data_IF_015950285667
#
_entry.id   IF_015950285667
#
_cell.length_a   1.000
_cell.length_b   1.000
_cell.length_c   1.000
_cell.angle_alpha   90.00
_cell.angle_beta   90.00
_cell.angle_gamma   90.00
#
_symmetry.space_group_name_H-M   'P 1'
#
loop_
_entity.id
_entity.type
_entity.pdbx_description
1 polymer ?
#
# COMPACT_ATOMS: atom_id res chain seq x y z
N UNK A 1 -46.41 -38.85 -14.49
CA UNK A 1 -46.74 -37.67 -14.16
C UNK A 1 -45.38 -36.66 -14.67
N UNK A 2 -46.39 -35.42 -16.06
CA UNK A 2 -45.64 -34.63 -16.48
C UNK A 2 -46.65 -33.23 -16.00
N UNK A 3 -45.67 -32.28 -15.64
CA UNK A 3 -46.13 -30.71 -15.51
C UNK A 3 -44.77 -29.69 -15.72
N UNK A 4 -44.33 -29.46 -17.05
CA UNK A 4 -44.85 -27.77 -17.44
C UNK A 4 -44.82 -26.49 -15.85
N UNK A 5 -44.22 -25.69 -17.09
CA UNK A 5 -43.72 -24.61 -16.86
C UNK A 5 -42.00 -23.81 -17.63
N UNK A 6 -43.14 -23.64 -18.63
CA UNK A 6 -43.06 -21.86 -19.85
C UNK A 6 -42.18 -21.46 -18.93
N UNK A 7 -41.09 -20.67 -20.05
CA UNK A 7 -41.13 -19.59 -20.52
C UNK A 7 -41.05 -18.16 -19.71
N UNK A 8 -39.90 -17.25 -19.40
CA UNK A 8 -40.23 -16.35 -20.25
C UNK A 8 -38.48 -15.54 -19.98
N UNK A 9 -37.66 -15.17 -20.89
CA UNK A 9 -36.61 -14.30 -21.18
C UNK A 9 -36.59 -13.29 -22.04
N UNK A 10 -36.74 -12.44 -22.18
CA UNK A 10 -36.59 -11.71 -23.79
C UNK A 10 -35.79 -10.60 -23.60
N UNK A 11 -34.65 -10.77 -24.34
CA UNK A 11 -33.82 -9.47 -24.96
C UNK A 11 -32.48 -9.11 -23.84
N UNK A 12 -31.55 -10.15 -24.78
CA UNK A 12 -30.21 -9.28 -25.31
C UNK A 12 -30.26 -8.69 -26.58
N UNK A 13 -29.82 -7.15 -26.43
CA UNK A 13 -29.71 -6.40 -27.58
C UNK A 13 -28.24 -7.16 -28.41
N UNK A 14 -27.97 -7.02 -29.66
CA UNK A 14 -27.27 -7.34 -30.56
C UNK A 14 -26.44 -5.79 -30.79
N UNK A 15 -25.00 -5.83 -30.35
CA UNK A 15 -23.69 -5.08 -30.88
C UNK A 15 -23.55 -5.48 -32.42
N UNK A 16 -23.32 -4.89 -33.05
CA UNK A 16 -23.09 -5.27 -34.58
C UNK A 16 -21.36 -5.09 -34.50
N UNK A 17 -20.56 -6.24 -35.33
CA UNK A 17 -19.31 -5.94 -35.67
C UNK A 17 -19.54 -5.22 -37.02
N UNK A 18 -18.28 -4.34 -37.15
CA UNK A 18 -18.04 -3.94 -38.92
C UNK A 18 -16.82 -4.73 -38.70
N UNK A 19 -17.04 -5.49 -40.30
CA UNK A 19 -15.93 -5.89 -40.85
C UNK A 19 -14.99 -4.86 -41.31
N UNK A 20 -13.54 -4.34 -41.57
CA UNK A 20 -13.01 -4.13 -42.66
C UNK A 20 -11.58 -4.62 -42.07
N UNK A 21 -10.59 -5.45 -42.85
CA UNK A 21 -9.53 -5.65 -42.94
C UNK A 21 -8.66 -4.57 -43.68
N UNK A 22 -7.76 -3.61 -43.25
CA UNK A 22 -6.73 -3.28 -44.00
C UNK A 22 -5.06 -3.07 -43.38
N UNK A 23 -4.24 -3.71 -44.42
CA UNK A 23 -2.69 -3.72 -43.74
C UNK A 23 -1.97 -2.98 -44.88
N UNK A 24 -1.32 -2.27 -44.05
CA UNK A 24 -0.17 -1.30 -44.64
C UNK A 24 -0.71 0.17 -44.56
N UNK A 25 0.27 1.12 -44.09
CA UNK A 25 1.47 1.79 -43.90
C UNK A 25 2.05 1.93 -42.38
N UNK A 26 2.91 1.94 -42.10
CA UNK A 26 3.52 3.12 -41.14
C UNK A 26 3.65 4.70 -41.64
N UNK A 27 2.79 5.47 -41.08
CA UNK A 27 2.45 6.56 -40.89
C UNK A 27 3.40 7.28 -39.61
N UNK A 28 4.18 7.78 -39.56
CA UNK A 28 4.95 9.23 -38.78
C UNK A 28 3.89 10.24 -38.64
N UNK A 29 2.85 9.89 -38.61
CA UNK A 29 2.38 11.45 -38.39
C UNK A 29 2.76 12.19 -37.06
N UNK A 30 3.25 13.04 -36.98
CA UNK A 30 3.54 14.37 -36.38
C UNK A 30 2.62 14.68 -35.56
N UNK A 31 2.35 14.47 -34.29
CA UNK A 31 1.11 15.04 -33.25
C UNK A 31 0.68 16.61 -33.69
N UNK A 32 -0.51 16.44 -34.70
CA UNK A 32 -1.02 17.83 -34.03
C UNK A 32 -1.27 18.43 -33.10
N UNK A 33 -0.74 19.25 -32.67
CA UNK A 33 -1.14 20.78 -31.64
C UNK A 33 -2.33 20.60 -31.79
N UNK A 34 -3.26 19.85 -31.09
CA UNK A 34 -4.35 20.59 -30.86
C UNK A 34 -4.25 21.77 -29.26
N UNK A 35 -5.22 22.52 -29.54
CA UNK A 35 -5.22 23.95 -28.15
C UNK A 35 -5.25 23.36 -27.19
N UNK A 36 -4.56 22.95 -26.14
CA UNK A 36 -4.44 22.77 -25.26
C UNK A 36 -4.62 23.96 -24.04
N UNK A 37 -5.59 24.76 -24.79
CA UNK A 37 -6.40 25.40 -23.52
C UNK A 37 -6.88 25.11 -21.95
N UNK A 38 -6.87 25.20 -21.08
CA UNK A 38 -7.47 24.50 -20.23
C UNK A 38 -7.78 23.27 -19.80
N UNK A 39 -6.30 22.58 -19.78
CA UNK A 39 -6.58 21.02 -19.07
C UNK A 39 -5.72 21.12 -17.98
N UNK A 40 -5.90 20.85 -16.67
CA UNK A 40 -5.18 20.93 -14.92
C UNK A 40 -3.68 20.12 -15.00
N UNK A 41 -3.42 20.69 -14.37
CA UNK A 41 -1.95 20.13 -14.21
C UNK A 41 -2.10 18.34 -13.98
N UNK A 42 -3.12 18.23 -13.39
CA UNK A 42 -3.41 17.12 -13.08
C UNK A 42 -3.98 15.96 -14.22
N UNK A 43 -5.08 16.75 -15.11
CA UNK A 43 -5.14 15.51 -15.99
C UNK A 43 -4.03 15.77 -17.58
N UNK A 44 -3.07 16.36 -17.64
CA UNK A 44 -1.77 15.65 -17.81
C UNK A 44 -1.44 14.86 -17.47
N UNK A 45 -0.79 14.54 -16.07
CA UNK A 45 -0.23 13.62 -15.61
C UNK A 45 -1.06 12.62 -15.24
N UNK A 46 -2.43 12.46 -15.45
CA UNK A 46 -3.38 11.49 -15.63
C UNK A 46 -3.47 10.84 -17.03
N UNK A 47 -3.56 12.03 -17.80
CA UNK A 47 -3.48 11.01 -19.61
C UNK A 47 -2.30 10.58 -19.64
N UNK A 48 -1.19 10.79 -18.93
CA UNK A 48 -0.41 9.73 -19.33
C UNK A 48 -0.17 8.18 -19.09
N UNK A 49 -1.09 7.53 -19.80
CA UNK A 49 -1.18 6.65 -19.91
C UNK A 49 -0.57 5.39 -19.62
N UNK A 50 0.88 5.34 -20.28
CA UNK A 50 2.12 4.32 -20.39
C UNK A 50 2.73 4.79 -19.07
N UNK A 51 2.66 3.53 -18.44
CA UNK A 51 3.82 3.24 -17.02
C UNK A 51 4.77 3.05 -17.45
N UNK A 52 5.59 3.18 -18.62
CA UNK A 52 7.16 3.62 -19.12
C UNK A 52 7.42 4.65 -19.74
N UNK A 53 6.66 5.43 -19.59
CA UNK A 53 7.04 6.75 -20.32
C UNK A 53 7.41 8.25 -18.96
N UNK A 54 8.33 8.39 -19.09
CA UNK A 54 8.65 9.56 -17.95
C UNK A 54 7.71 10.74 -17.94
N UNK A 55 7.05 11.20 -17.02
CA UNK A 55 6.50 11.92 -16.53
C UNK A 55 7.16 13.28 -16.33
N UNK A 56 8.20 13.35 -16.69
CA UNK A 56 9.27 14.80 -16.42
C UNK A 56 8.81 16.02 -17.71
N UNK A 57 8.83 15.21 -18.61
CA UNK A 57 8.83 16.28 -20.07
C UNK A 57 7.38 16.96 -19.76
N UNK A 58 6.30 16.67 -19.31
CA UNK A 58 4.85 17.01 -18.76
C UNK A 58 4.75 18.07 -18.08
N UNK A 59 6.02 18.11 -16.73
CA UNK A 59 5.89 18.86 -16.21
C UNK A 59 6.87 19.39 -16.20
N UNK A 60 7.38 19.97 -16.96
CA UNK A 60 8.78 20.82 -17.79
C UNK A 60 8.26 21.52 -18.37
N UNK A 61 7.08 21.26 -19.61
CA UNK A 61 6.36 21.80 -20.17
C UNK A 61 5.38 22.66 -19.57
N UNK A 62 4.64 22.23 -18.38
CA UNK A 62 3.90 23.06 -18.04
C UNK A 62 4.45 24.37 -17.14
N UNK A 63 5.80 24.21 -16.41
CA UNK A 63 6.40 25.19 -16.02
C UNK A 63 6.53 26.41 -17.34
N UNK A 64 7.32 25.62 -18.27
CA UNK A 64 7.48 26.72 -19.86
C UNK A 64 6.27 27.54 -19.98
N UNK A 65 5.03 26.77 -20.34
CA UNK A 65 3.77 27.78 -20.29
C UNK A 65 3.87 28.79 -19.19
N UNK A 66 4.68 29.05 -18.26
CA UNK A 66 4.31 29.76 -17.51
C UNK A 66 2.91 29.70 -15.97
N UNK A 67 2.49 28.22 -16.14
CA UNK A 67 2.05 27.77 -15.11
C UNK A 67 2.35 27.75 -13.72
N UNK A 68 1.91 28.44 -13.05
CA UNK A 68 2.03 27.88 -11.22
C UNK A 68 2.22 26.37 -10.84
N UNK A 69 2.86 25.76 -10.25
CA UNK A 69 2.55 24.49 -9.63
C UNK A 69 2.69 24.71 -8.37
N UNK A 70 1.68 24.30 -7.59
CA UNK A 70 1.45 24.12 -5.92
C UNK A 70 1.42 22.53 -5.34
N UNK A 71 2.07 22.73 -4.29
CA UNK A 71 2.72 21.48 -3.79
C UNK A 71 1.65 20.48 -3.20
N UNK A 72 0.67 21.24 -2.63
CA UNK A 72 -0.90 19.99 -2.77
C UNK A 72 -1.30 19.64 -3.87
N UNK A 73 -0.84 20.55 -4.81
CA UNK A 73 -1.65 19.31 -6.37
C UNK A 73 -0.81 18.28 -6.83
N UNK A 74 0.85 18.31 -6.35
CA UNK A 74 1.48 17.39 -6.58
C UNK A 74 1.44 16.60 -5.35
N UNK A 75 0.97 16.38 -4.28
CA UNK A 75 0.53 15.87 -3.54
C UNK A 75 -0.69 15.03 -3.51
N UNK A 76 -1.80 15.40 -4.16
CA UNK A 76 -2.64 14.79 -4.61
C UNK A 76 -2.53 13.91 -6.07
N UNK A 77 -1.36 14.24 -6.76
CA UNK A 77 -0.89 13.39 -7.79
C UNK A 77 -0.25 12.55 -7.66
N UNK A 78 0.85 12.87 -6.55
CA UNK A 78 1.58 11.41 -6.03
C UNK A 78 0.72 10.56 -5.10
N UNK A 79 -0.05 10.80 -4.36
CA UNK A 79 -1.51 10.12 -4.24
C UNK A 79 -2.27 8.91 -5.07
N UNK A 80 -2.87 9.91 -5.82
CA UNK A 80 -3.27 9.36 -7.31
C UNK A 80 -2.87 8.16 -8.01
N UNK A 81 -1.37 8.22 -8.31
CA UNK A 81 -0.29 8.27 -9.44
C UNK A 81 -0.06 6.60 -8.42
N UNK A 82 0.15 6.80 -7.14
CA UNK A 82 0.41 5.56 -5.69
C UNK A 82 -0.61 4.32 -5.76
N UNK A 83 -2.08 4.75 -5.61
CA UNK A 83 -3.22 4.27 -5.78
C UNK A 83 -3.22 3.40 -6.48
N UNK A 84 -2.95 3.89 -7.81
CA UNK A 84 -3.18 3.19 -9.06
C UNK A 84 -1.84 2.35 -9.10
N UNK A 85 -0.62 1.95 -8.07
CA UNK A 85 0.62 1.37 -8.27
C UNK A 85 1.87 2.04 -9.19
N UNK A 86 1.61 2.99 -9.78
CA UNK A 86 2.64 3.62 -10.69
C UNK A 86 3.45 3.99 -10.06
N UNK A 87 4.42 3.58 -9.34
CA UNK A 87 5.58 4.03 -8.39
C UNK A 87 6.45 4.46 -8.84
N UNK A 88 6.96 4.50 -10.15
CA UNK A 88 7.82 5.23 -11.23
C UNK A 88 7.99 7.02 -11.20
N UNK A 89 6.53 6.33 -11.68
CA UNK A 89 5.74 7.88 -11.94
C UNK A 89 5.40 8.77 -10.56
N UNK A 90 5.17 8.01 -9.61
CA UNK A 90 4.89 9.21 -7.87
C UNK A 90 6.92 9.43 -7.76
N UNK A 91 7.32 8.68 -8.44
CA UNK A 91 8.87 8.83 -7.24
C UNK A 91 9.60 10.09 -8.60
N UNK A 92 9.65 9.87 -9.86
CA UNK A 92 9.90 10.71 -10.74
C UNK A 92 9.10 12.34 -10.66
N UNK A 93 7.81 12.46 -10.05
CA UNK A 93 6.71 13.67 -9.51
C UNK A 93 8.05 13.85 -8.54
N UNK A 94 7.95 13.20 -7.15
CA UNK A 94 8.63 13.38 -6.15
C UNK A 94 9.52 14.10 -6.28
N UNK A 95 10.79 13.49 -6.87
CA UNK A 95 12.81 14.15 -7.50
C UNK A 95 12.59 15.07 -7.57
N UNK A 96 11.30 15.55 -8.93
CA UNK A 96 11.07 16.64 -9.70
C UNK A 96 10.75 17.57 -8.73
N UNK A 97 9.90 17.70 -7.99
CA UNK A 97 9.58 18.50 -6.23
C UNK A 97 10.75 18.75 -5.76
N UNK A 98 11.56 17.78 -5.17
CA UNK A 98 12.96 18.42 -4.72
C UNK A 98 14.01 19.49 -4.86
N UNK A 99 14.18 18.82 -6.18
CA UNK A 99 15.63 19.21 -7.02
C UNK A 99 15.30 20.49 -7.89
N UNK A 100 13.93 20.94 -7.79
CA UNK A 100 13.80 22.57 -9.06
C UNK A 100 13.19 23.86 -8.01
N UNK A 101 12.80 23.14 -6.93
CA UNK A 101 11.36 24.01 -6.03
C UNK A 101 11.89 24.31 -4.66
N UNK A 102 13.20 22.96 -4.24
CA UNK A 102 13.29 23.23 -2.46
C UNK A 102 12.43 23.37 -1.70
N UNK A 103 11.14 22.37 -1.87
CA UNK A 103 10.15 22.32 -1.17
C UNK A 103 10.47 21.72 0.38
N UNK A 104 9.78 22.22 1.61
CA UNK A 104 10.39 21.97 2.65
C UNK A 104 9.31 20.33 2.69
N UNK A 105 10.28 19.42 2.46
CA UNK A 105 9.66 18.38 2.52
C UNK A 105 9.25 18.00 4.51
N UNK A 106 7.99 17.97 4.85
CA UNK A 106 7.59 17.22 6.04
C UNK A 106 7.93 16.05 6.04
N UNK A 107 7.94 15.44 7.84
CA UNK A 107 8.24 13.92 7.65
C UNK A 107 7.46 12.99 7.54
N UNK A 108 6.05 13.42 6.93
CA UNK A 108 5.09 12.63 6.34
C UNK A 108 5.46 12.45 4.90
N UNK A 109 6.34 13.48 3.76
CA UNK A 109 6.63 13.96 2.49
C UNK A 109 7.89 12.24 2.38
N UNK A 110 8.56 12.63 3.50
CA UNK A 110 9.97 11.73 3.68
C UNK A 110 9.46 10.06 3.84
N UNK A 111 8.33 10.08 4.92
CA UNK A 111 7.98 8.77 4.49
C UNK A 111 7.19 8.10 3.70
N UNK A 112 6.53 8.71 2.64
CA UNK A 112 5.99 8.78 0.89
C UNK A 112 7.16 8.63 0.46
N UNK A 113 8.47 8.77 0.58
CA UNK A 113 9.70 9.04 -0.48
C UNK A 113 10.41 7.61 -0.18
N UNK A 114 10.17 7.17 0.90
CA UNK A 114 10.90 5.82 1.60
C UNK A 114 10.30 4.96 0.94
N UNK A 115 9.01 5.39 1.09
CA UNK A 115 8.01 3.60 0.40
C UNK A 115 8.34 3.95 -1.48
N UNK A 116 8.04 4.67 -1.65
CA UNK A 116 8.70 4.58 -3.06
C UNK A 116 9.72 4.70 -3.60
N UNK A 117 11.12 4.84 -2.95
CA UNK A 117 11.84 4.55 -3.14
C UNK A 117 12.31 2.70 -3.17
N UNK A 118 11.88 2.36 -1.76
CA UNK A 118 11.62 0.71 -1.41
C UNK A 118 11.00 0.48 -2.93
N UNK A 119 9.97 0.74 -3.28
CA UNK A 119 9.13 -0.01 -4.45
C UNK A 119 9.89 0.19 -6.03
N UNK A 120 11.04 0.96 -6.35
CA UNK A 120 11.56 1.54 -7.31
C UNK A 120 12.71 1.20 -7.74
N UNK A 121 13.54 1.35 -6.09
CA UNK A 121 15.12 1.18 -6.43
C UNK A 121 15.45 0.34 -5.37
N UNK A 122 14.45 -0.25 -4.72
CA UNK A 122 15.14 -1.27 -3.45
C UNK A 122 15.51 -0.71 -2.23
N UNK A 123 15.76 -1.84 -1.28
CA UNK A 123 15.75 -1.34 0.30
C UNK A 123 17.39 -0.38 0.29
N UNK A 124 18.70 -0.99 -0.35
CA UNK A 124 19.95 -0.41 -0.13
C UNK A 124 19.32 0.98 -0.50
N UNK A 125 19.04 1.56 -1.63
CA UNK A 125 18.31 2.67 -1.97
C UNK A 125 17.79 3.79 -0.82
N UNK A 126 16.86 2.78 0.04
CA UNK A 126 16.02 3.17 1.32
C UNK A 126 16.88 3.44 2.26
N UNK A 127 18.06 2.83 2.53
CA UNK A 127 19.00 2.81 3.98
C UNK A 127 19.52 3.81 3.33
N UNK A 128 20.48 4.31 2.41
CA UNK A 128 21.73 5.31 1.43
C UNK A 128 20.10 6.65 2.41
N UNK A 129 19.20 7.04 1.56
CA UNK A 129 18.29 7.88 1.64
C UNK A 129 18.39 8.13 3.45
N UNK A 130 17.72 7.54 3.88
CA UNK A 130 17.59 7.36 5.74
C UNK A 130 18.86 7.77 6.10
N UNK A 131 19.51 7.63 5.74
CA UNK A 131 21.17 7.74 6.46
C UNK A 131 21.68 9.28 6.57
N UNK A 132 20.78 10.03 5.26
CA UNK A 132 21.25 11.37 4.60
C UNK A 132 20.30 12.31 5.51
N UNK A 133 19.01 11.24 6.00
CA UNK A 133 17.86 12.09 6.85
C UNK A 133 18.47 13.27 7.83
N UNK A 134 18.30 14.21 8.30
CA UNK A 134 19.03 14.90 9.32
C UNK A 134 18.43 13.85 10.54
N UNK A 135 18.61 13.61 11.61
CA UNK A 135 18.04 13.58 12.48
C UNK A 135 16.62 13.94 13.41
N UNK A 136 16.71 15.52 13.15
CA UNK A 136 15.40 16.16 13.94
C UNK A 136 14.30 15.65 12.48
N UNK A 137 14.65 15.41 11.51
CA UNK A 137 13.45 14.86 10.79
C UNK A 137 13.24 13.38 10.67
N UNK A 138 14.01 12.27 10.69
CA UNK A 138 13.41 11.29 11.77
C UNK A 138 12.68 10.75 12.68
N UNK A 139 11.37 11.69 12.34
CA UNK A 139 10.27 11.28 13.57
C UNK A 139 9.70 10.27 13.12
N UNK A 140 8.56 9.98 13.60
CA UNK A 140 7.67 8.80 14.03
C UNK A 140 7.21 7.80 12.56
N UNK A 141 6.78 8.70 11.69
CA UNK A 141 6.23 8.52 10.10
C UNK A 141 7.64 7.98 9.39
N UNK A 142 8.67 8.84 9.58
CA UNK A 142 9.92 8.17 8.97
C UNK A 142 10.47 6.85 9.45
N UNK A 143 10.34 6.24 10.71
CA UNK A 143 10.64 5.35 11.25
C UNK A 143 9.79 4.33 10.62
N UNK A 144 8.22 4.63 10.69
CA UNK A 144 7.51 3.55 10.43
C UNK A 144 7.61 3.10 9.02
N UNK A 145 7.89 4.24 8.25
CA UNK A 145 8.33 3.84 6.75
C UNK A 145 9.37 2.94 6.47
N UNK A 146 10.34 3.35 7.68
CA UNK A 146 11.62 2.11 7.02
C UNK A 146 10.65 0.73 7.89
N UNK A 147 10.02 0.87 8.73
CA UNK A 147 9.95 -0.43 8.93
C UNK A 147 9.08 -1.32 8.24
N UNK A 148 7.76 -1.19 7.88
CA UNK A 148 7.27 -1.19 6.53
C UNK A 148 8.32 -1.35 5.42
N UNK A 149 9.29 -1.21 4.84
CA UNK A 149 10.39 -1.13 3.91
C UNK A 149 10.99 -2.40 4.18
N UNK A 150 11.32 -2.63 5.47
CA UNK A 150 11.92 -4.06 5.75
C UNK A 150 10.94 -5.21 6.40
N UNK A 151 9.43 -4.96 6.37
CA UNK A 151 8.80 -5.82 6.79
C UNK A 151 8.04 -6.16 5.17
N UNK A 152 8.15 -5.75 4.01
CA UNK A 152 7.73 -6.04 3.09
C UNK A 152 8.70 -6.54 2.24
N UNK A 153 10.29 -6.52 2.23
CA UNK A 153 11.34 -7.48 2.18
C UNK A 153 11.20 -8.56 2.88
N UNK A 154 10.94 -8.94 4.05
CA UNK A 154 10.89 -9.75 5.09
C UNK A 154 12.03 -10.10 5.76
N UNK A 155 12.94 -8.46 6.04
CA UNK A 155 14.14 -8.89 6.66
C UNK A 155 13.64 -8.48 8.48
N UNK A 156 13.52 -9.99 8.80
CA UNK A 156 13.12 -10.04 10.27
C UNK A 156 14.21 -9.51 11.21
N UNK A 157 16.00 -9.47 10.82
CA UNK A 157 16.62 -8.80 11.53
C UNK A 157 16.91 -7.56 11.76
N UNK A 158 16.38 -6.61 10.49
CA UNK A 158 16.85 -5.51 10.38
C UNK A 158 15.52 -5.00 11.06
N UNK A 159 14.20 -5.10 10.79
CA UNK A 159 13.21 -5.25 11.35
C UNK A 159 13.09 -4.96 12.86
N UNK A 160 13.33 -6.12 13.56
CA UNK A 160 13.48 -6.62 15.09
C UNK A 160 14.35 -4.92 15.31
N UNK A 161 16.09 -5.02 14.76
CA UNK A 161 16.53 -3.99 15.02
C UNK A 161 16.15 -2.87 15.25
N UNK A 162 15.42 -2.18 14.87
CA UNK A 162 14.51 -0.99 14.02
C UNK A 162 13.95 -0.74 15.60
N UNK A 163 12.68 -1.84 15.03
CA UNK A 163 11.64 -1.90 16.29
C UNK A 163 12.15 -1.85 17.66
N UNK A 164 13.59 -1.99 17.54
CA UNK A 164 14.27 -1.56 19.68
C UNK A 164 14.60 -0.58 19.56
N UNK A 165 14.90 -0.10 18.46
CA UNK A 165 15.49 1.67 17.99
C UNK A 165 14.42 2.33 18.21
N UNK A 166 12.99 2.38 17.99
CA UNK A 166 11.91 3.12 18.09
C UNK A 166 11.63 2.44 19.43
N UNK A 167 11.61 1.32 20.05
CA UNK A 167 11.26 1.71 21.51
C UNK A 167 12.16 2.57 22.30
N UNK A 168 13.54 2.50 22.50
CA UNK A 168 14.16 3.23 23.09
C UNK A 168 14.03 4.59 22.75
N UNK A 169 13.85 5.32 21.40
CA UNK A 169 13.52 6.55 21.60
C UNK A 169 12.03 6.81 21.73
N UNK A 170 11.31 5.85 22.37
CA UNK A 170 9.85 5.88 23.29
C UNK A 170 8.89 6.67 21.85
N UNK A 171 9.09 6.15 20.80
CA UNK A 171 8.01 6.40 19.24
C UNK A 171 6.84 5.23 19.19
N UNK A 172 7.48 4.17 19.92
CA UNK A 172 6.32 3.38 20.22
C UNK A 172 5.36 3.84 21.20
N UNK A 173 4.35 4.75 20.37
CA UNK A 173 3.25 4.42 21.46
C UNK A 173 1.97 4.28 20.53
N UNK A 174 2.07 4.22 19.21
CA UNK A 174 0.92 4.04 18.68
C UNK A 174 0.81 2.33 17.99
N UNK A 175 -0.23 1.63 17.51
CA UNK A 175 -0.86 0.55 17.27
C UNK A 175 0.21 -0.05 15.65
N UNK A 176 0.31 1.21 14.71
CA UNK A 176 0.79 0.52 13.53
C UNK A 176 2.31 0.11 13.76
N UNK A 177 3.29 0.07 14.26
CA UNK A 177 4.71 -0.53 14.56
C UNK A 177 4.17 -2.20 14.75
N UNK A 178 3.28 -2.22 15.81
CA UNK A 178 3.29 -3.95 16.26
C UNK A 178 2.70 -4.34 15.44
N UNK A 179 1.32 -3.90 14.58
CA UNK A 179 0.59 -4.84 13.18
C UNK A 179 1.93 -4.72 12.49
N UNK A 180 2.78 -4.11 12.28
CA UNK A 180 3.37 -4.25 11.10
C UNK A 180 4.52 -5.45 11.50
N UNK A 181 5.14 -5.64 12.58
CA UNK A 181 5.80 -6.61 13.32
C UNK A 181 5.23 -7.97 13.26
N UNK A 182 3.70 -8.28 13.31
CA UNK A 182 2.65 -9.24 14.04
C UNK A 182 2.42 -9.52 12.55
N UNK A 183 2.42 -8.80 11.71
CA UNK A 183 2.07 -9.12 10.10
C UNK A 183 3.44 -10.02 9.52
N UNK A 184 4.88 -9.21 10.15
CA UNK A 184 6.06 -10.16 9.46
C UNK A 184 6.18 -10.99 10.38
N UNK A 185 6.06 -11.33 11.79
CA UNK A 185 6.48 -12.37 12.53
C UNK A 185 5.39 -13.50 12.17
N UNK A 186 3.91 -13.27 11.37
CA UNK A 186 3.47 -14.37 10.99
C UNK A 186 3.84 -14.71 9.95
N UNK A 187 3.96 -14.09 8.84
CA UNK A 187 5.17 -14.85 7.50
C UNK A 187 5.59 -15.19 7.81
N UNK A 188 6.82 -14.95 8.72
CA UNK A 188 7.84 -15.86 9.03
C UNK A 188 7.65 -17.01 9.76
N UNK A 189 6.66 -17.28 9.91
CA UNK A 189 6.04 -18.51 10.95
C UNK A 189 7.11 -18.29 12.51
N UNK A 190 7.04 -16.98 13.08
CA UNK A 190 7.34 -16.68 14.02
C UNK A 190 6.44 -16.76 14.89
N UNK A 191 5.57 -17.65 15.47
CA UNK A 191 4.52 -17.76 16.53
C UNK A 191 4.43 -17.44 17.73
N UNK A 192 5.84 -17.84 18.33
CA UNK A 192 6.29 -17.56 19.59
C UNK A 192 6.14 -16.27 20.26
N UNK A 193 7.03 -15.11 19.05
CA UNK A 193 7.00 -13.93 18.50
C UNK A 193 5.49 -12.74 18.46
N UNK A 194 4.70 -13.67 17.79
CA UNK A 194 3.23 -12.76 17.79
C UNK A 194 2.74 -13.32 19.13
N UNK A 195 2.78 -14.22 19.82
CA UNK A 195 1.98 -14.14 21.07
C UNK A 195 3.14 -13.13 22.22
N UNK A 196 4.03 -13.27 22.27
CA UNK A 196 4.92 -12.17 22.91
C UNK A 196 4.55 -10.63 22.63
N UNK A 197 4.59 -10.68 21.50
CA UNK A 197 4.18 -8.97 21.20
C UNK A 197 2.48 -8.66 21.38
N UNK A 198 1.47 -9.66 21.72
CA UNK A 198 0.29 -9.62 21.53
C UNK A 198 0.31 -9.25 23.26
N UNK A 199 0.85 -10.11 24.21
CA UNK A 199 0.81 -10.04 25.65
C UNK A 199 1.79 -8.49 25.73
N UNK A 200 3.25 -8.27 25.16
CA UNK A 200 3.57 -6.85 24.90
C UNK A 200 1.94 -5.46 25.11
N UNK A 201 1.36 -5.71 24.09
CA UNK A 201 0.64 -4.71 23.70
C UNK A 201 -0.38 -4.49 25.08
N UNK A 202 -0.81 -5.96 25.14
CA UNK A 202 -1.81 -6.02 26.37
C UNK A 202 -1.33 -5.23 27.84
N UNK A 203 -0.21 -5.55 27.92
CA UNK A 203 0.54 -5.09 29.48
C UNK A 203 0.68 -3.65 28.87
N UNK A 204 0.82 -2.59 28.34
CA UNK A 204 1.15 -1.43 28.02
C UNK A 204 -0.18 -0.82 27.61
N UNK A 205 -1.30 -1.70 27.44
CA UNK A 205 -3.12 -0.92 26.89
C UNK A 205 -2.91 -0.25 25.86
N UNK A 206 -1.78 -0.87 24.93
CA UNK A 206 -1.88 -0.78 23.74
C UNK A 206 -3.36 -0.45 23.13
N UNK A 207 -4.31 0.07 22.30
CA UNK A 207 -5.70 -1.06 22.00
C UNK A 207 -5.40 -1.77 20.61
N UNK A 208 -5.90 -2.79 20.52
CA UNK A 208 -5.98 -3.54 19.34
C UNK A 208 -7.19 -3.40 19.04
N UNK A 209 -7.42 -3.18 17.15
CA UNK A 209 -8.53 -3.58 16.10
C UNK A 209 -8.89 -4.72 15.76
N UNK A 210 -9.85 -4.94 15.70
CA UNK A 210 -10.17 -5.82 14.19
C UNK A 210 -9.22 -6.94 13.66
N UNK A 211 -8.27 -5.61 12.95
CA UNK A 211 -7.15 -6.14 12.41
C UNK A 211 -6.30 -7.21 12.87
N UNK A 212 -6.02 -6.32 13.70
CA UNK A 212 -4.85 -7.40 14.75
C UNK A 212 -5.09 -8.41 15.34
N UNK A 213 -6.06 -8.88 15.64
CA UNK A 213 -7.15 -10.18 15.96
C UNK A 213 -7.00 -10.96 14.68
N UNK A 214 -7.46 -10.58 13.27
CA UNK A 214 -7.33 -11.18 12.17
C UNK A 214 -5.92 -11.59 11.89
N UNK A 215 -4.92 -10.63 12.64
CA UNK A 215 -3.47 -11.14 12.14
C UNK A 215 -3.46 -12.22 13.08
N UNK A 216 -3.30 -12.50 14.74
CA UNK A 216 -3.80 -13.42 15.45
C UNK A 216 -4.26 -14.62 14.89
N UNK A 217 -5.29 -14.73 14.39
CA UNK A 217 -6.22 -15.60 13.97
C UNK A 217 -5.75 -16.48 12.69
N UNK A 218 -5.50 -15.58 12.06
CA UNK A 218 -4.33 -16.30 10.89
C UNK A 218 -3.00 -16.92 11.34
N UNK A 219 -2.35 -16.37 11.96
CA UNK A 219 -1.13 -16.91 12.64
C UNK A 219 -1.47 -18.25 13.16
N UNK A 220 -2.66 -18.48 14.13
CA UNK A 220 -3.07 -19.84 14.08
C UNK A 220 -3.60 -21.21 13.21
N UNK A 221 -4.07 -20.18 12.39
CA UNK A 221 -4.44 -21.17 11.34
C UNK A 221 -3.56 -21.31 10.36
N UNK A 222 -2.12 -21.33 10.33
CA UNK A 222 -1.36 -21.60 9.91
C UNK A 222 -0.36 -22.41 10.91
N UNK A 223 -0.95 -22.32 11.48
CA UNK A 223 0.01 -23.32 12.50
C UNK A 223 -1.26 -24.96 12.79
N UNK A 224 -1.16 -25.90 12.91
CA UNK A 224 -1.31 -27.56 13.55
C UNK A 224 -2.42 -27.13 14.84
N UNK A 225 -2.43 -26.11 15.58
CA UNK A 225 -2.87 -25.56 16.93
C UNK A 225 -3.85 -25.22 16.47
N UNK A 226 -5.35 -26.00 16.39
CA UNK A 226 -6.87 -25.85 16.15
C UNK A 226 -7.32 -25.62 17.82
N UNK A 227 -7.08 -25.97 18.50
CA UNK A 227 -7.47 -25.69 20.40
C UNK A 227 -7.18 -24.11 20.82
N UNK A 228 -6.02 -24.21 20.19
CA UNK A 228 -5.53 -21.99 20.38
C UNK A 228 -6.98 -21.39 19.52
N UNK A 229 -6.38 -21.86 18.17
CA UNK A 229 -7.44 -21.25 17.58
C UNK A 229 -8.87 -21.02 17.48
N UNK A 230 -9.56 -22.13 17.83
CA UNK A 230 -10.47 -22.23 18.72
C UNK A 230 -11.14 -21.34 20.60
N UNK A 231 -9.53 -21.39 20.99
CA UNK A 231 -9.85 -20.73 22.40
C UNK A 231 -9.80 -19.00 21.70
N UNK A 232 -9.04 -18.21 21.00
CA UNK A 232 -8.95 -17.31 20.75
C UNK A 232 -10.15 -16.73 20.47
N UNK A 233 -11.22 -17.87 19.35
CA UNK A 233 -11.86 -17.11 18.82
C UNK A 233 -13.45 -17.12 19.75
N UNK A 234 -13.48 -18.03 20.91
CA UNK A 234 -13.97 -18.04 21.92
C UNK A 234 -13.92 -16.54 22.69
N UNK A 235 -12.72 -16.60 23.05
CA UNK A 235 -12.01 -15.28 23.69
C UNK A 235 -12.73 -13.71 22.92
N UNK A 236 -12.47 -14.30 21.99
CA UNK A 236 -12.87 -12.62 20.90
C UNK A 236 -14.81 -12.53 20.70
N UNK A 237 -15.20 -13.91 21.14
CA UNK A 237 -16.86 -13.98 20.43
C UNK A 237 -17.36 -13.35 22.37
N UNK A 238 -16.44 -13.47 23.23
CA UNK A 238 -17.09 -13.37 24.75
C UNK A 238 -16.84 -11.16 24.79
N UNK A 239 -15.98 -11.14 23.92
CA UNK A 239 -15.17 -9.54 24.10
C UNK A 239 -16.59 -8.74 23.82
N UNK A 240 -17.01 -8.22 24.31
CA UNK A 240 -18.25 -7.14 23.65
C UNK A 240 -17.69 -5.21 23.06
N UNK A 241 -16.30 -5.25 23.12
CA UNK A 241 -15.90 -4.36 22.46
C UNK A 241 -15.48 -4.74 21.18
N UNK A 242 -15.22 -6.27 21.10
CA UNK A 242 -15.27 -7.06 19.48
C UNK A 242 -16.20 -6.43 18.18
N UNK A 243 -16.27 -6.29 17.07
CA UNK A 243 -17.50 -6.91 16.20
C UNK A 243 -16.60 -7.91 15.71
N UNK A 244 -17.10 -8.88 15.89
CA UNK A 244 -16.68 -10.43 15.38
C UNK A 244 -16.95 -9.70 13.49
N UNK A 245 -16.54 -9.82 12.78
CA UNK A 245 -16.69 -10.52 11.40
C UNK A 245 -16.43 -11.52 10.53
N UNK A 246 -17.30 -11.97 9.42
CA UNK A 246 -17.27 -13.09 8.34
C UNK A 246 -15.93 -13.96 8.35
N UNK A 247 -15.25 -12.13 8.31
CA UNK A 247 -13.48 -12.66 7.94
C UNK A 247 -12.90 -13.94 9.13
N UNK A 248 -13.26 -13.24 10.27
CA UNK A 248 -12.60 -14.03 11.30
C UNK A 248 -12.95 -16.21 11.26
N UNK A 249 -14.29 -15.97 11.12
CA UNK A 249 -14.74 -16.96 10.73
C UNK A 249 -14.44 -18.13 9.73
N UNK A 250 -14.54 -17.29 8.42
CA UNK A 250 -13.55 -17.73 7.42
C UNK A 250 -12.01 -18.12 7.19
N UNK A 251 -11.35 -17.26 8.70
CA UNK A 251 -9.55 -17.30 8.50
C UNK A 251 -10.34 -18.62 9.32
N UNK A 252 -10.82 -19.59 10.51
CA UNK A 252 -11.10 -20.06 11.55
C UNK A 252 -11.46 -21.71 10.56
N UNK A 253 -12.59 -21.53 9.71
CA UNK A 253 -12.66 -22.54 8.61
C UNK A 253 -11.77 -23.17 8.21
N UNK A 254 -11.06 -22.25 7.58
CA UNK A 254 -9.94 -22.57 6.40
C UNK A 254 -8.80 -23.21 7.43
N UNK A 255 -8.48 -22.73 8.93
CA UNK A 255 -7.45 -23.62 9.68
C UNK A 255 -8.11 -25.02 9.73
N UNK A 256 -9.24 -25.11 10.04
CA UNK A 256 -10.20 -26.60 10.10
C UNK A 256 -9.72 -27.52 8.91
N UNK A 257 -9.59 -27.00 7.51
CA UNK A 257 -9.95 -27.70 6.70
C UNK A 257 -8.32 -28.04 6.46
N UNK A 258 -6.97 -27.13 6.97
CA UNK A 258 -5.70 -27.76 6.72
C UNK A 258 -5.35 -28.92 7.06
N UNK A 259 -6.35 -29.63 8.16
CA UNK A 259 -5.92 -30.55 9.21
C UNK A 259 -6.94 -31.69 9.33
N UNK A 260 -7.83 -31.57 7.98
CA UNK A 260 -8.53 -32.54 7.73
C UNK A 260 -8.11 -33.68 6.88
#
# INVERSE_FOLDING_TARGET
MKCVFSSTFKSLRRCSIPKSIRVLLFSTETLKTDECSNSSLFSRISACGNPRVSMLPILDQWVQEGNSVEQQELDRAIRDVRSVKRYRHALEISEWMSERRNFVLSPGDIAIWLDLISKVRGSEAVENYFNEIPDELRSFQVYGALLNCYANINSLEKAEALMQKMMKLKLVRSILPNIVMLNLYRKMGKHNKVENLVQLMKNRGIPWDEYTLSIRLNAYADTPDIEAMEKLLMEMERDQQFHMTWNAYAIAARGDMKLA
#
